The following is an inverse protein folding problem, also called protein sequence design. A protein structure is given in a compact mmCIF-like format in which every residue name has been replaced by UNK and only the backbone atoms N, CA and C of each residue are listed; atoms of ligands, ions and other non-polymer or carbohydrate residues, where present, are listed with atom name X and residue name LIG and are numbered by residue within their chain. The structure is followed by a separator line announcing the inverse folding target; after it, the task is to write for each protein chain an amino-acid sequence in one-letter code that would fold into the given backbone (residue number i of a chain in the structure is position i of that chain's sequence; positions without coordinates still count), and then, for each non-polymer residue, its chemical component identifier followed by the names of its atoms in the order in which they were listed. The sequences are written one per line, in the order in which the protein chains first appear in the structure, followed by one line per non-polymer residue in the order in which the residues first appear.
data_IF_950452394371
#
_entry.id   IF_950452394371
#
_cell.length_a   1.000
_cell.length_b   1.000
_cell.length_c   1.000
_cell.angle_alpha   90.00
_cell.angle_beta   90.00
_cell.angle_gamma   90.00
#
_symmetry.space_group_name_H-M   'P 1'
#
loop_
_entity.id
_entity.type
_entity.pdbx_description
1 polymer ?
#
# COMPACT_ATOMS: atom_id res chain seq x y z
N UNK A 1 49.34 14.11 39.75
CA UNK A 1 48.84 12.27 40.20
C UNK A 1 46.99 12.84 39.89
N UNK A 2 46.82 13.13 38.70
CA UNK A 2 45.59 12.74 38.52
C UNK A 2 45.45 12.21 36.82
N UNK A 3 46.01 10.63 37.10
CA UNK A 3 45.49 9.47 35.79
C UNK A 3 45.10 7.70 35.77
N UNK A 4 44.09 8.00 36.82
CA UNK A 4 43.43 6.34 36.93
C UNK A 4 42.53 6.08 37.14
N UNK A 5 41.29 7.51 37.18
CA UNK A 5 39.70 6.71 37.46
C UNK A 5 38.96 6.97 35.45
N UNK A 6 39.32 6.69 34.77
CA UNK A 6 38.67 6.63 34.02
C UNK A 6 38.75 5.42 32.54
N UNK A 7 39.25 4.27 33.36
CA UNK A 7 39.12 3.01 32.32
C UNK A 7 38.11 1.65 32.46
N UNK A 8 37.24 2.15 33.91
CA UNK A 8 36.44 1.12 33.33
C UNK A 8 34.67 1.58 32.50
N UNK A 9 34.58 2.18 31.81
CA UNK A 9 33.41 2.92 31.33
C UNK A 9 33.74 2.60 29.90
N UNK A 10 34.88 2.66 29.59
CA UNK A 10 34.83 2.20 27.73
C UNK A 10 34.64 1.04 27.64
N UNK A 11 35.05 -0.36 28.41
CA UNK A 11 34.20 -1.37 28.10
C UNK A 11 32.99 -1.89 28.70
N UNK A 12 32.03 -1.22 29.51
CA UNK A 12 30.29 -1.18 29.24
C UNK A 12 30.22 -0.92 27.84
N UNK A 13 30.46 0.27 27.67
CA UNK A 13 29.88 0.67 25.96
C UNK A 13 30.56 -0.34 24.64
N UNK A 14 31.34 -1.05 24.68
CA UNK A 14 31.97 -1.83 24.02
C UNK A 14 30.94 -3.22 23.76
N UNK A 15 30.78 -3.48 25.29
CA UNK A 15 29.45 -5.03 25.15
C UNK A 15 28.12 -5.08 25.00
N UNK A 16 27.82 -3.74 25.02
CA UNK A 16 26.21 -3.57 24.99
C UNK A 16 26.24 -3.02 23.35
N UNK A 17 27.03 -2.27 22.97
CA UNK A 17 26.84 -2.12 21.19
C UNK A 17 26.84 -3.69 20.36
N UNK A 18 27.46 -4.48 21.14
CA UNK A 18 27.46 -5.53 19.61
C UNK A 18 26.15 -6.14 19.96
N UNK A 19 25.64 -6.16 21.66
CA UNK A 19 24.31 -6.70 21.54
C UNK A 19 22.88 -5.88 20.76
N UNK A 20 22.82 -4.76 21.05
CA UNK A 20 21.61 -4.26 20.15
C UNK A 20 21.95 -4.47 18.56
N UNK A 21 23.21 -3.89 18.11
CA UNK A 21 23.82 -4.53 16.58
C UNK A 21 23.18 -5.94 16.37
N UNK A 22 23.27 -6.99 17.40
CA UNK A 22 22.58 -8.20 17.13
C UNK A 22 21.63 -8.41 17.03
N UNK A 23 20.85 -7.62 17.96
CA UNK A 23 19.41 -7.60 17.98
C UNK A 23 18.32 -7.10 16.85
N UNK A 24 18.64 -5.99 16.18
CA UNK A 24 18.58 -5.32 14.96
C UNK A 24 18.85 -6.76 13.81
N UNK A 25 19.95 -7.03 13.65
CA UNK A 25 20.48 -7.65 12.82
C UNK A 25 19.82 -9.17 12.86
N UNK A 26 18.72 -9.38 13.63
CA UNK A 26 18.14 -11.08 13.37
C UNK A 26 16.98 -10.60 12.87
N UNK A 27 16.40 -9.81 12.53
CA UNK A 27 14.89 -9.48 12.14
C UNK A 27 15.10 -9.54 10.59
N UNK A 28 16.98 -9.20 10.44
CA UNK A 28 16.99 -8.93 8.90
C UNK A 28 17.86 -10.07 8.10
N UNK A 29 18.07 -11.11 9.03
CA UNK A 29 18.66 -12.19 8.44
C UNK A 29 17.93 -12.43 6.60
N UNK A 30 18.92 -12.34 5.86
CA UNK A 30 18.43 -12.63 4.22
C UNK A 30 17.66 -13.92 4.29
N UNK A 31 16.14 -13.57 3.86
CA UNK A 31 15.62 -15.47 3.38
C UNK A 31 16.30 -15.25 2.48
N UNK A 32 17.16 -16.73 2.21
CA UNK A 32 17.35 -17.36 1.35
C UNK A 32 16.74 -17.25 0.12
N UNK A 33 16.87 -16.65 -1.19
CA UNK A 33 15.93 -16.45 -2.12
C UNK A 33 15.32 -17.48 -2.48
N UNK A 34 15.61 -18.73 -2.40
CA UNK A 34 15.30 -19.90 -3.06
C UNK A 34 14.11 -20.78 -2.27
N UNK A 35 13.95 -20.00 -1.03
CA UNK A 35 12.72 -21.36 -0.07
C UNK A 35 11.22 -20.29 -0.54
N UNK A 36 10.83 -20.98 -0.37
CA UNK A 36 8.77 -20.80 -0.70
C UNK A 36 8.76 -20.58 1.15
N UNK A 37 8.12 -19.50 0.81
CA UNK A 37 7.01 -19.35 2.12
C UNK A 37 6.16 -20.17 2.93
N UNK A 38 5.86 -21.10 2.63
CA UNK A 38 5.65 -22.43 3.02
C UNK A 38 6.43 -22.93 3.21
N UNK A 39 8.03 -23.48 3.02
CA UNK A 39 8.17 -24.05 3.58
C UNK A 39 9.31 -23.41 4.72
N UNK A 40 9.28 -22.56 4.80
CA UNK A 40 9.81 -21.39 5.62
C UNK A 40 9.05 -21.54 7.07
N UNK A 41 7.31 -21.50 6.62
CA UNK A 41 6.34 -21.33 7.85
C UNK A 41 6.94 -22.44 8.56
N UNK A 42 6.92 -23.94 7.36
CA UNK A 42 7.05 -25.38 8.16
C UNK A 42 8.19 -25.47 9.01
N UNK A 43 9.36 -25.03 8.83
CA UNK A 43 10.49 -24.99 9.26
C UNK A 43 10.29 -24.08 10.56
N UNK A 44 9.74 -22.89 10.75
CA UNK A 44 9.76 -21.97 11.78
C UNK A 44 8.59 -22.47 12.44
N UNK A 45 7.89 -23.18 12.19
CA UNK A 45 6.35 -23.88 13.14
C UNK A 45 7.16 -25.17 14.22
N UNK A 46 7.73 -25.60 13.14
CA UNK A 46 8.94 -26.52 13.95
C UNK A 46 9.71 -26.49 15.27
N UNK A 47 10.10 -24.99 14.70
CA UNK A 47 11.57 -24.65 15.58
C UNK A 47 10.93 -23.84 16.55
N UNK A 48 9.45 -23.38 17.03
CA UNK A 48 9.34 -22.61 17.62
C UNK A 48 8.16 -23.25 18.68
N UNK A 49 7.83 -24.71 17.87
CA UNK A 49 7.23 -25.84 18.90
C UNK A 49 8.71 -26.47 19.88
N UNK A 50 9.43 -26.90 19.02
CA UNK A 50 10.78 -27.69 19.75
C UNK A 50 11.82 -26.46 20.47
N UNK A 51 11.42 -25.58 20.34
CA UNK A 51 12.54 -24.21 21.65
C UNK A 51 11.84 -23.18 21.38
N UNK A 52 10.75 -22.74 22.46
CA UNK A 52 9.98 -22.04 22.29
C UNK A 52 10.72 -20.58 22.76
N UNK A 53 10.12 -19.72 22.31
CA UNK A 53 10.93 -18.19 22.63
C UNK A 53 10.44 -17.10 21.63
N UNK A 54 10.08 -15.83 22.67
CA UNK A 54 9.78 -14.81 22.20
C UNK A 54 10.39 -14.54 20.79
N UNK A 55 11.39 -14.60 20.25
CA UNK A 55 12.17 -14.81 18.82
C UNK A 55 11.42 -15.84 17.94
N UNK A 56 11.80 -16.99 18.08
CA UNK A 56 11.05 -17.65 16.99
C UNK A 56 9.75 -17.88 16.68
N UNK A 57 9.07 -17.14 17.83
CA UNK A 57 7.63 -16.97 17.73
C UNK A 57 7.27 -15.71 16.62
N UNK A 58 8.41 -14.59 16.96
CA UNK A 58 8.37 -13.84 15.90
C UNK A 58 8.25 -13.68 14.33
N UNK A 59 9.79 -14.67 14.23
CA UNK A 59 10.03 -15.18 13.25
C UNK A 59 9.08 -16.04 12.19
N UNK A 60 7.94 -16.60 13.04
CA UNK A 60 6.86 -17.57 12.46
C UNK A 60 5.61 -16.25 12.19
N UNK A 61 5.88 -15.21 12.98
CA UNK A 61 4.90 -14.27 12.22
C UNK A 61 5.01 -13.65 11.40
N UNK A 62 6.49 -13.11 11.33
CA UNK A 62 6.80 -12.60 10.24
C UNK A 62 6.83 -12.95 8.89
N UNK A 63 6.76 -14.79 8.97
CA UNK A 63 6.36 -15.66 8.06
C UNK A 63 4.72 -15.64 6.89
N UNK A 64 3.94 -15.62 8.58
CA UNK A 64 2.94 -15.57 7.92
C UNK A 64 2.06 -13.93 7.64
N UNK A 65 2.54 -13.39 8.15
CA UNK A 65 2.45 -11.71 6.98
C UNK A 65 2.95 -11.56 5.72
N UNK A 66 4.18 -12.14 5.77
CA UNK A 66 4.84 -12.59 4.12
C UNK A 66 4.00 -13.29 3.53
N UNK A 67 3.55 -14.39 3.79
CA UNK A 67 2.16 -15.35 3.18
C UNK A 67 1.09 -14.35 3.00
N UNK A 68 0.25 -13.83 3.79
CA UNK A 68 -0.71 -12.89 3.78
C UNK A 68 -0.81 -12.10 2.26
N UNK A 69 0.51 -11.25 2.41
CA UNK A 69 0.72 -10.66 1.47
C UNK A 69 0.90 -11.16 0.03
N UNK A 70 1.85 -12.26 -0.19
CA UNK A 70 1.58 -13.09 -0.87
C UNK A 70 0.28 -13.42 -1.85
N UNK A 71 -0.69 -13.65 -1.06
CA UNK A 71 -1.68 -14.55 -1.15
C UNK A 71 -3.16 -14.31 -1.06
N UNK A 72 -3.03 -12.63 -0.23
CA UNK A 72 -4.57 -11.93 0.35
C UNK A 72 -5.36 -12.52 1.19
N UNK A 73 -4.36 -13.79 1.68
CA UNK A 73 -5.49 -14.66 2.34
C UNK A 73 -4.99 -13.69 3.91
N UNK A 74 -5.94 -13.15 4.79
CA UNK A 74 -5.81 -13.09 6.20
C UNK A 74 -5.96 -13.92 7.18
N UNK A 75 -6.10 -14.89 7.05
CA UNK A 75 -6.23 -16.08 7.95
C UNK A 75 -4.95 -16.39 8.50
N UNK A 76 -3.64 -15.67 7.21
CA UNK A 76 -2.61 -15.64 7.78
C UNK A 76 -2.65 -14.88 9.19
N UNK A 77 -2.77 -13.14 8.67
CA UNK A 77 -2.53 -12.00 9.50
C UNK A 77 -2.99 -12.67 10.67
N UNK A 78 -4.56 -13.50 10.88
CA UNK A 78 -4.79 -13.21 11.87
C UNK A 78 -4.08 -14.48 13.23
N UNK A 79 -3.21 -15.64 12.61
CA UNK A 79 -2.47 -16.42 13.32
C UNK A 79 -0.77 -15.49 13.79
N UNK A 80 -0.50 -14.39 12.38
CA UNK A 80 0.23 -13.35 13.42
C UNK A 80 0.44 -13.29 14.42
N UNK A 81 -1.03 -12.37 14.69
CA UNK A 81 -1.48 -11.47 15.50
C UNK A 81 -1.81 -12.64 16.84
N UNK A 82 -2.03 -13.25 16.92
CA UNK A 82 -2.16 -14.13 18.33
C UNK A 82 -1.06 -14.60 18.37
N UNK A 83 -0.27 -14.84 17.33
CA UNK A 83 1.64 -15.08 18.39
C UNK A 83 1.86 -13.94 18.68
N UNK A 84 1.77 -12.61 17.68
CA UNK A 84 2.56 -11.63 18.59
C UNK A 84 1.64 -10.93 19.80
N UNK A 85 0.25 -11.21 20.22
CA UNK A 85 -0.26 -11.13 21.30
C UNK A 85 -0.01 -11.87 22.49
N UNK A 86 0.39 -13.11 21.84
CA UNK A 86 1.16 -14.04 22.91
C UNK A 86 2.05 -13.74 23.68
N UNK A 87 2.90 -13.02 22.75
CA UNK A 87 4.63 -12.12 22.92
C UNK A 87 4.26 -11.38 23.80
N UNK A 88 3.46 -10.37 23.58
CA UNK A 88 3.08 -8.85 24.51
C UNK A 88 2.85 -8.96 25.22
N UNK A 89 1.81 -10.16 25.49
CA UNK A 89 0.80 -10.28 27.12
C UNK A 89 2.13 -11.08 28.11
N UNK A 90 3.14 -11.51 27.61
CA UNK A 90 4.68 -11.98 28.60
C UNK A 90 5.61 -10.72 28.61
N UNK A 91 5.77 -10.17 27.61
CA UNK A 91 6.52 -8.81 27.67
C UNK A 91 6.48 -8.26 26.96
N UNK A 92 5.47 -6.89 27.74
CA UNK A 92 5.00 -5.93 26.64
C UNK A 92 5.98 -4.99 26.10
N UNK A 93 6.73 -5.02 26.55
CA UNK A 93 8.29 -4.20 25.96
C UNK A 93 8.72 -4.77 24.84
N UNK A 94 8.42 -6.06 24.67
CA UNK A 94 8.90 -6.93 23.04
C UNK A 94 9.12 -6.49 21.82
N UNK A 95 10.49 -5.52 22.07
CA UNK A 95 10.94 -4.81 20.52
C UNK A 95 10.34 -5.73 18.91
N UNK A 96 10.42 -6.89 18.87
CA UNK A 96 10.25 -7.53 17.73
C UNK A 96 9.00 -7.89 17.54
N UNK A 97 8.13 -7.98 18.55
CA UNK A 97 6.67 -8.20 18.56
C UNK A 97 5.93 -6.87 18.73
N UNK A 98 6.48 -5.72 19.16
CA UNK A 98 6.36 -4.19 18.86
C UNK A 98 6.23 -3.97 17.36
N UNK A 99 7.29 -4.19 16.94
CA UNK A 99 7.32 -4.16 15.30
C UNK A 99 6.02 -4.81 14.61
N UNK A 100 6.17 -6.23 14.76
CA UNK A 100 4.97 -6.57 14.22
C UNK A 100 3.81 -6.52 14.16
N UNK A 101 3.31 -6.00 15.48
CA UNK A 101 2.28 -5.50 15.97
C UNK A 101 1.55 -4.09 14.78
N UNK A 102 2.80 -3.21 14.85
CA UNK A 102 2.61 -2.12 13.66
C UNK A 102 2.58 -2.82 12.55
N UNK A 103 3.28 -3.81 11.60
CA UNK A 103 2.67 -4.22 10.38
C UNK A 103 1.07 -4.73 10.98
N UNK A 104 1.01 -5.28 11.53
CA UNK A 104 -0.98 -6.14 11.52
C UNK A 104 -1.35 -4.66 11.71
N UNK A 105 -1.11 -3.75 12.51
CA UNK A 105 -1.97 -2.87 12.55
C UNK A 105 -2.15 -1.98 11.36
N UNK A 106 -1.07 -1.75 10.30
CA UNK A 106 -1.68 -1.27 9.22
C UNK A 106 -2.18 -2.32 8.47
N UNK A 107 -2.05 -3.31 8.54
CA UNK A 107 -3.13 -4.16 7.26
C UNK A 107 -4.29 -4.25 8.37
N UNK A 108 -4.62 -3.60 9.83
CA UNK A 108 -6.41 -3.39 10.01
C UNK A 108 -6.75 -1.86 10.10
N UNK A 109 -6.05 -1.25 9.17
CA UNK A 109 -6.65 0.09 9.45
C UNK A 109 -6.33 0.86 10.58
N UNK A 110 -5.73 0.23 11.67
CA UNK A 110 -5.13 1.07 12.82
C UNK A 110 -3.98 2.26 12.96
N UNK A 111 -4.31 2.88 12.00
CA UNK A 111 -3.05 3.85 11.91
C UNK A 111 -3.02 4.83 12.98
N UNK A 112 -3.71 5.57 13.86
CA UNK A 112 -3.64 6.03 15.03
C UNK A 112 -2.64 4.86 15.61
N UNK A 113 -2.87 3.81 16.13
CA UNK A 113 -2.62 2.96 17.19
C UNK A 113 -0.60 2.63 16.32
N UNK A 114 -0.60 2.25 15.20
CA UNK A 114 0.56 2.14 15.06
C UNK A 114 1.61 3.24 14.90
N UNK A 115 1.23 4.52 14.26
CA UNK A 115 1.85 5.73 15.23
C UNK A 115 1.92 5.82 16.77
N UNK A 116 1.26 5.75 17.72
CA UNK A 116 1.62 5.64 19.09
C UNK A 116 2.24 4.71 19.33
N UNK A 117 2.59 3.16 18.97
CA UNK A 117 3.47 2.24 19.12
C UNK A 117 4.91 2.93 18.44
N UNK A 118 4.78 3.29 17.23
CA UNK A 118 6.23 3.60 16.51
C UNK A 118 6.50 4.98 16.86
N UNK A 119 6.16 5.51 17.97
CA UNK A 119 6.84 6.66 18.46
C UNK A 119 6.95 6.25 20.13
N UNK A 120 6.49 5.05 20.47
CA UNK A 120 6.66 4.21 22.01
C UNK A 120 8.10 3.94 21.49
N UNK A 121 8.29 3.04 20.76
CA UNK A 121 9.61 2.67 19.87
C UNK A 121 10.86 3.76 20.02
N UNK A 122 10.42 4.60 19.75
CA UNK A 122 11.43 5.94 19.32
C UNK A 122 12.08 6.30 20.49
N UNK A 123 10.89 6.70 21.53
CA UNK A 123 11.65 7.28 22.58
C UNK A 123 12.34 6.28 22.94
N UNK A 124 12.90 5.34 23.03
CA UNK A 124 14.13 4.33 23.33
C UNK A 124 14.85 3.76 22.60
N UNK A 125 14.68 3.89 21.12
CA UNK A 125 15.64 3.57 20.04
C UNK A 125 15.06 4.58 18.82
N UNK A 126 15.66 6.02 19.27
CA UNK A 126 15.49 6.92 18.29
C UNK A 126 15.83 6.53 16.68
N UNK A 127 17.00 5.85 16.87
CA UNK A 127 17.70 5.61 15.38
C UNK A 127 17.21 4.42 15.09
N UNK A 128 15.84 3.86 15.08
CA UNK A 128 15.74 2.74 14.81
C UNK A 128 14.75 2.92 13.32
N UNK A 129 15.18 2.66 12.27
CA UNK A 129 14.93 2.77 10.41
C UNK A 129 13.22 2.31 10.51
N UNK A 130 13.18 1.75 10.72
CA UNK A 130 12.08 0.89 10.90
C UNK A 130 10.94 1.39 11.22
N UNK A 131 11.20 2.08 12.44
CA UNK A 131 9.77 2.72 13.58
C UNK A 131 9.79 4.03 12.45
N UNK A 132 10.71 4.81 12.24
CA UNK A 132 10.29 5.73 11.92
C UNK A 132 9.37 5.40 10.30
N UNK A 133 9.75 4.53 9.29
CA UNK A 133 9.28 3.96 8.27
C UNK A 133 7.45 4.09 8.96
N UNK A 134 7.41 3.08 9.59
CA UNK A 134 5.85 3.20 10.39
C UNK A 134 4.91 4.14 10.37
N UNK A 135 6.02 5.12 11.54
CA UNK A 135 5.11 6.41 11.91
C UNK A 135 4.93 7.34 10.58
N UNK A 136 5.72 7.20 9.35
CA UNK A 136 6.18 7.66 8.37
C UNK A 136 4.54 7.08 7.46
N UNK A 137 4.55 5.87 7.05
CA UNK A 137 3.49 4.97 6.61
C UNK A 137 1.80 5.39 7.54
N UNK A 138 1.97 5.21 8.60
CA UNK A 138 0.54 5.14 9.73
C UNK A 138 0.10 7.18 9.03
N UNK A 139 1.36 8.00 9.38
CA UNK A 139 0.90 9.50 8.73
C UNK A 139 0.25 9.95 7.72
N UNK A 140 1.21 9.04 6.54
CA UNK A 140 0.36 9.22 5.48
C UNK A 140 -1.21 8.50 5.45
N UNK A 141 -1.83 7.83 5.90
CA UNK A 141 -3.21 7.30 6.22
C UNK A 141 -3.87 8.06 6.81
N UNK A 142 -3.11 8.76 8.32
CA UNK A 142 -3.83 9.92 8.96
C UNK A 142 -3.80 11.12 8.13
N UNK A 143 -3.40 11.61 6.51
CA UNK A 143 -3.51 13.02 6.12
C UNK A 143 -2.32 13.79 6.73
N UNK A 144 -1.72 13.12 7.52
CA UNK A 144 -0.21 13.97 8.67
C UNK A 144 0.80 14.07 7.47
N UNK A 145 1.03 14.60 6.74
CA UNK A 145 1.70 14.42 5.84
C UNK A 145 3.30 15.22 5.66
N UNK A 146 3.07 16.12 6.93
CA UNK A 146 4.86 17.31 7.29
C UNK A 146 5.29 16.30 8.06
N UNK A 147 4.48 15.39 8.79
CA UNK A 147 5.03 14.43 9.56
C UNK A 147 5.80 12.84 9.27
N UNK A 148 4.81 12.29 7.94
CA UNK A 148 5.43 11.84 7.13
C UNK A 148 6.51 12.13 6.18
N UNK A 149 6.69 13.31 5.82
CA UNK A 149 8.42 14.00 5.10
C UNK A 149 9.16 13.69 6.13
N UNK A 150 8.72 13.98 7.44
CA UNK A 150 9.75 14.59 8.65
C UNK A 150 10.18 12.51 8.86
N UNK A 151 9.32 12.07 8.89
CA UNK A 151 9.67 10.48 8.95
C UNK A 151 10.50 9.80 8.22
N UNK A 152 10.31 10.25 6.52
CA UNK A 152 10.75 9.43 5.52
C UNK A 152 12.07 9.59 5.73
N UNK A 153 12.13 10.99 5.59
CA UNK A 153 13.49 11.55 5.44
C UNK A 153 14.58 11.24 6.26
N UNK A 154 14.30 11.15 7.32
CA UNK A 154 15.12 9.93 8.72
C UNK A 154 15.24 8.87 8.51
N UNK A 155 13.92 8.01 8.14
CA UNK A 155 14.46 6.64 7.92
C UNK A 155 15.50 6.36 7.04
N UNK A 156 15.73 7.48 5.74
CA UNK A 156 16.80 7.07 4.94
C UNK A 156 17.74 7.68 4.93
N UNK A 157 17.93 8.98 5.93
CA UNK A 157 19.47 9.08 6.48
C UNK A 157 20.43 7.94 7.33
N UNK A 158 19.18 7.40 8.09
CA UNK A 158 19.55 6.03 8.80
C UNK A 158 19.66 5.34 8.13
N UNK A 159 19.16 4.15 7.28
CA UNK A 159 19.02 3.34 6.38
C UNK A 159 19.02 3.46 5.15
N UNK A 160 19.60 4.00 3.70
CA UNK A 160 19.27 4.27 2.42
C UNK A 160 18.88 2.61 1.94
N UNK A 161 17.46 2.24 1.68
CA UNK A 161 17.83 0.60 1.35
C UNK A 161 16.39 0.66 0.32
N UNK A 162 15.68 -0.46 -0.27
CA UNK A 162 14.96 -0.60 -0.61
C UNK A 162 13.48 0.08 -0.14
N UNK A 163 13.21 -0.20 1.04
CA UNK A 163 12.25 -0.11 1.52
C UNK A 163 12.17 1.46 2.40
N UNK A 164 13.26 2.37 2.73
CA UNK A 164 13.21 3.90 2.98
C UNK A 164 13.19 4.74 1.66
N UNK A 165 13.90 4.22 0.09
CA UNK A 165 13.73 5.20 -0.94
C UNK A 165 11.90 4.73 -1.42
N UNK A 166 11.96 3.61 -1.11
CA UNK A 166 10.28 3.26 -2.04
C UNK A 166 9.34 4.35 -1.01
N UNK A 167 9.34 4.75 0.47
CA UNK A 167 8.20 5.17 0.96
C UNK A 167 8.25 6.69 0.82
N UNK A 168 9.84 7.01 0.42
CA UNK A 168 9.83 8.31 0.59
C UNK A 168 9.49 9.05 -1.00
N UNK A 169 9.83 8.07 -1.93
CA UNK A 169 9.23 7.86 -2.98
C UNK A 169 8.13 8.49 -3.65
N UNK A 170 7.45 7.01 -2.60
CA UNK A 170 5.48 7.58 -2.23
C UNK A 170 5.21 8.32 -2.48
N UNK A 171 5.77 9.48 -1.07
CA UNK A 171 5.31 10.11 -0.69
C UNK A 171 5.53 11.60 -1.86
N UNK A 172 7.12 11.56 -2.00
CA UNK A 172 6.73 12.58 -3.19
C UNK A 172 5.84 12.34 -4.21
N UNK A 173 5.66 11.43 -4.81
CA UNK A 173 4.43 11.24 -5.78
C UNK A 173 3.49 11.52 -5.14
N UNK A 174 2.93 11.36 -4.35
CA UNK A 174 0.94 11.49 -3.80
C UNK A 174 1.48 13.38 -3.24
N UNK A 175 2.50 13.66 -3.26
CA UNK A 175 2.59 15.39 -2.99
C UNK A 175 3.34 16.13 -4.44
N UNK A 176 3.16 15.41 -5.02
CA UNK A 176 2.77 16.07 -6.77
C UNK A 176 4.43 16.03 -7.66
N UNK A 177 5.40 15.14 -6.80
CA UNK A 177 7.00 15.65 -7.32
C UNK A 177 7.13 14.24 -8.01
N UNK A 178 6.91 13.89 -9.04
CA UNK A 178 6.42 12.57 -9.72
C UNK A 178 8.28 12.17 -10.62
N UNK A 179 9.03 13.45 -10.95
CA UNK A 179 10.10 12.96 -11.28
C UNK A 179 10.98 12.48 -10.46
N UNK A 180 10.54 13.25 -9.02
CA UNK A 180 11.41 12.91 -7.71
C UNK A 180 10.98 11.40 -7.49
N UNK A 181 9.68 11.25 -7.51
CA UNK A 181 9.23 9.82 -7.28
C UNK A 181 9.82 8.91 -7.87
N UNK A 182 9.98 8.93 -8.93
CA UNK A 182 10.67 7.94 -10.00
C UNK A 182 12.06 7.54 -9.89
N UNK A 183 12.76 8.56 -9.96
CA UNK A 183 14.02 8.63 -9.40
C UNK A 183 14.15 7.86 -7.93
N UNK A 184 13.80 8.00 -6.50
CA UNK A 184 13.70 7.23 -5.57
C UNK A 184 13.21 5.69 -5.63
N UNK A 185 12.35 5.60 -6.64
CA UNK A 185 11.93 4.42 -6.58
C UNK A 185 12.95 3.74 -8.15
N UNK A 186 13.60 4.12 -8.80
CA UNK A 186 14.78 3.43 -9.24
C UNK A 186 16.10 3.26 -8.22
N UNK A 187 15.89 4.21 -7.47
CA UNK A 187 16.87 3.90 -5.93
C UNK A 187 16.25 2.78 -5.30
N UNK A 188 15.47 2.38 -4.78
CA UNK A 188 14.89 1.43 -4.52
C UNK A 188 14.96 0.22 -5.16
N UNK A 189 14.88 0.15 -6.80
CA UNK A 189 14.86 -1.00 -7.09
C UNK A 189 16.53 -1.35 -7.30
N UNK A 190 17.32 -0.57 -7.25
CA UNK A 190 18.88 -0.87 -7.18
C UNK A 190 19.11 -1.41 -6.11
N UNK A 191 18.57 -1.26 -4.76
CA UNK A 191 18.97 -2.00 -3.70
C UNK A 191 18.51 -3.10 -3.65
N UNK A 192 19.47 -4.03 -2.57
CA UNK A 192 19.51 -5.45 -2.38
C UNK A 192 18.33 -5.45 -1.62
N UNK A 193 17.62 -6.34 -2.18
CA UNK A 193 16.18 -6.47 -1.43
C UNK A 193 16.23 -8.40 -0.64
N UNK A 194 15.99 -8.62 0.25
CA UNK A 194 15.38 -9.70 1.15
C UNK A 194 14.78 -10.35 0.48
N UNK A 195 13.83 -10.14 -0.36
CA UNK A 195 12.73 -11.20 -1.18
C UNK A 195 12.27 -10.74 -2.31
N UNK A 196 12.11 -11.14 -3.62
CA UNK A 196 11.94 -10.97 -4.89
C UNK A 196 10.52 -10.13 -4.86
N UNK A 197 9.48 -10.42 -4.31
CA UNK A 197 8.35 -10.03 -4.23
C UNK A 197 8.14 -8.18 -3.99
N UNK A 198 9.58 -8.36 -2.42
CA UNK A 198 9.35 -6.54 -2.44
C UNK A 198 9.98 -6.16 -3.85
N UNK A 199 11.32 -6.30 -4.68
CA UNK A 199 11.85 -5.87 -5.78
C UNK A 199 10.36 -5.92 -6.74
N UNK A 200 9.57 -6.71 -6.66
CA UNK A 200 8.31 -6.72 -8.20
C UNK A 200 7.36 -5.68 -7.43
N UNK A 201 7.21 -5.66 -6.28
CA UNK A 201 6.17 -4.60 -5.52
C UNK A 201 6.61 -3.19 -6.07
N UNK A 202 8.10 -3.09 -5.73
CA UNK A 202 8.56 -1.30 -6.06
C UNK A 202 8.70 -1.14 -7.46
N UNK A 203 8.97 -2.12 -8.67
CA UNK A 203 8.45 -2.39 -9.78
C UNK A 203 7.10 -1.88 -10.32
N UNK A 204 6.29 -2.58 -9.39
CA UNK A 204 5.15 -2.57 -10.11
C UNK A 204 4.21 -0.72 -9.45
N UNK A 205 4.81 0.01 -8.83
CA UNK A 205 4.42 0.79 -8.15
C UNK A 205 4.78 1.75 -9.05
N UNK A 206 6.55 1.80 -9.35
CA UNK A 206 6.96 2.49 -10.30
C UNK A 206 6.34 2.58 -11.90
N UNK A 207 5.49 1.42 -12.16
CA UNK A 207 5.04 1.02 -13.56
C UNK A 207 3.61 1.68 -13.25
N UNK A 208 2.95 1.68 -11.86
CA UNK A 208 1.56 2.88 -11.24
C UNK A 208 2.27 3.99 -11.72
N UNK A 209 2.94 4.77 -11.09
CA UNK A 209 3.22 6.25 -11.34
C UNK A 209 3.33 6.44 -12.34
N UNK A 210 4.47 5.78 -13.38
CA UNK A 210 4.89 5.90 -15.30
C UNK A 210 3.33 6.28 -15.41
N UNK A 211 2.76 5.09 -15.56
CA UNK A 211 1.36 5.08 -16.23
C UNK A 211 0.73 6.27 -15.55
N UNK A 212 0.21 6.91 -14.67
CA UNK A 212 -0.19 7.87 -14.02
C UNK A 212 0.10 9.42 -14.78
N UNK A 213 1.52 9.26 -15.26
CA UNK A 213 2.07 10.72 -15.68
C UNK A 213 1.65 9.92 -17.48
N UNK A 214 1.75 9.51 -17.82
CA UNK A 214 1.58 9.03 -19.29
C UNK A 214 3.00 8.42 -19.87
N UNK A 215 3.77 7.90 -18.91
CA UNK A 215 5.05 7.59 -19.40
C UNK A 215 4.43 5.60 -19.79
N UNK A 216 3.74 5.43 -20.84
CA UNK A 216 3.20 4.37 -21.02
C UNK A 216 4.26 2.98 -21.11
N UNK A 217 5.22 3.55 -22.30
CA UNK A 217 6.14 2.15 -22.95
C UNK A 217 6.99 1.97 -21.29
N UNK A 218 7.02 2.95 -20.43
CA UNK A 218 8.21 3.03 -19.34
C UNK A 218 7.17 1.59 -18.09
N UNK A 219 6.30 2.20 -17.76
CA UNK A 219 5.47 1.27 -17.14
C UNK A 219 4.70 0.24 -17.64
N UNK A 220 4.66 -0.39 -19.08
CA UNK A 220 4.93 -1.66 -19.50
C UNK A 220 6.19 -2.63 -19.30
N UNK A 221 7.47 -1.75 -19.30
CA UNK A 221 8.48 -2.24 -19.15
C UNK A 221 8.95 -2.85 -17.41
N UNK A 222 8.49 -1.47 -16.97
CA UNK A 222 8.60 -1.61 -15.25
C UNK A 222 7.75 -3.02 -14.94
N UNK A 223 5.99 -3.13 -15.27
CA UNK A 223 5.61 -4.09 -15.00
C UNK A 223 6.16 -5.27 -15.75
N UNK A 224 6.67 -5.58 -16.83
CA UNK A 224 6.90 -6.28 -17.24
C UNK A 224 8.55 -6.94 -16.72
N UNK A 225 9.12 -6.32 -15.75
CA UNK A 225 10.32 -6.64 -15.12
C UNK A 225 9.94 -7.09 -13.88
N UNK A 226 9.30 -6.20 -13.27
CA UNK A 226 7.90 -6.90 -12.19
C UNK A 226 7.82 -8.56 -12.08
N UNK A 227 7.22 -8.92 -13.33
CA UNK A 227 6.24 -10.41 -13.52
C UNK A 227 8.11 -11.37 -14.16
N UNK A 228 9.28 -10.63 -14.49
CA UNK A 228 10.14 -11.20 -14.38
C UNK A 228 11.08 -11.94 -13.18
N UNK A 229 10.78 -10.72 -12.38
CA UNK A 229 11.70 -11.48 -10.94
C UNK A 229 10.67 -11.86 -9.95
N UNK A 230 9.47 -11.90 -10.23
CA UNK A 230 8.33 -12.23 -9.35
C UNK A 230 7.39 -12.99 -10.12
N UNK A 231 7.26 -14.74 -11.14
CA UNK A 231 6.54 -14.42 -11.75
C UNK A 231 4.90 -14.65 -11.52
N UNK A 232 4.12 -13.96 -12.16
CA UNK A 232 2.78 -14.55 -11.59
C UNK A 232 2.38 -12.87 -10.72
N UNK A 233 3.45 -12.36 -10.55
CA UNK A 233 2.88 -11.07 -9.65
C UNK A 233 1.23 -10.48 -10.06
N UNK A 234 0.53 -10.43 -9.54
CA UNK A 234 -1.09 -10.13 -9.59
C UNK A 234 -0.98 -8.45 -10.11
N UNK A 235 -0.07 -7.33 -9.42
CA UNK A 235 -0.49 -6.38 -9.24
C UNK A 235 0.16 -5.98 -10.88
N UNK A 236 1.15 -6.63 -11.34
CA UNK A 236 1.81 -6.19 -12.19
C UNK A 236 1.32 -6.41 -13.43
N UNK A 237 0.65 -8.03 -13.24
CA UNK A 237 -0.24 -8.31 -14.82
C UNK A 237 -1.71 -7.54 -14.70
N UNK A 238 -2.27 -6.64 -14.20
CA UNK A 238 -2.91 -5.75 -13.74
C UNK A 238 -2.70 -4.29 -14.46
N UNK A 239 -1.92 -3.97 -13.63
CA UNK A 239 -0.85 -2.68 -14.55
C UNK A 239 -0.74 -3.08 -16.15
N UNK A 240 0.05 -4.38 -16.46
CA UNK A 240 -0.26 -4.72 -17.76
C UNK A 240 -2.06 -4.38 -18.54
N UNK A 241 -2.61 -5.14 -18.10
CA UNK A 241 -3.68 -4.77 -18.25
C UNK A 241 -4.18 -3.25 -18.48
N UNK A 242 -4.20 -3.02 -17.97
CA UNK A 242 -4.18 -1.20 -17.34
C UNK A 242 -3.88 -0.47 -18.90
N UNK A 243 -2.34 -1.13 -18.92
CA UNK A 243 -1.34 -0.09 -20.48
C UNK A 243 -2.26 -0.67 -22.09
N UNK A 244 -2.16 -2.20 -21.57
CA UNK A 244 -3.27 -2.71 -22.96
C UNK A 244 -4.42 -2.08 -23.08
N UNK A 245 -5.53 -1.74 -22.27
CA UNK A 245 -6.54 -0.59 -22.37
C UNK A 245 -6.63 0.64 -22.68
N UNK A 246 -5.60 1.33 -22.06
CA UNK A 246 -4.97 2.51 -22.74
C UNK A 246 -4.68 2.19 -24.05
N UNK A 247 -4.03 1.52 -24.53
CA UNK A 247 -3.18 1.29 -25.92
C UNK A 247 -4.66 0.45 -26.64
N UNK A 248 -6.18 0.63 -26.17
CA UNK A 248 -7.35 -0.18 -26.94
C UNK A 248 -6.52 -1.61 -27.52
N UNK A 249 -5.93 -2.34 -26.94
CA UNK A 249 -5.22 -3.96 -26.90
C UNK A 249 -6.29 -4.40 -26.27
N UNK A 250 -7.43 -4.62 -26.62
CA UNK A 250 -8.54 -5.43 -25.67
C UNK A 250 -8.43 -6.67 -25.06
N UNK A 251 -8.11 -7.32 -26.29
CA UNK A 251 -8.13 -8.81 -25.95
C UNK A 251 -6.99 -8.97 -25.22
N UNK A 252 -5.63 -8.46 -24.89
CA UNK A 252 -4.74 -8.63 -24.57
C UNK A 252 -4.53 -8.18 -22.60
N UNK A 253 -5.83 -6.93 -23.07
CA UNK A 253 -6.01 -6.39 -21.60
C UNK A 253 -6.91 -7.30 -20.97
N UNK A 254 -8.15 -8.25 -21.63
CA UNK A 254 -8.51 -9.47 -20.97
C UNK A 254 -7.67 -10.63 -20.31
N UNK A 255 -6.81 -10.67 -21.52
CA UNK A 255 -6.08 -11.82 -20.97
C UNK A 255 -5.04 -11.38 -19.39
N UNK A 256 -4.65 -10.26 -19.13
CA UNK A 256 -4.10 -9.96 -18.58
C UNK A 256 -4.85 -10.04 -16.96
N UNK A 257 -5.55 -9.26 -17.24
CA UNK A 257 -6.80 -9.03 -16.17
C UNK A 257 -6.94 -10.77 -15.61
N UNK A 258 -7.96 -11.38 -16.52
CA UNK A 258 -8.22 -12.42 -16.13
C UNK A 258 -6.97 -13.21 -15.62
N UNK A 259 -5.68 -13.18 -15.74
CA UNK A 259 -4.23 -14.02 -14.86
C UNK A 259 -4.06 -13.47 -13.79
N UNK A 260 -4.35 -11.81 -13.51
CA UNK A 260 -4.43 -11.15 -12.26
C UNK A 260 -5.32 -11.79 -11.14
N UNK A 261 -6.81 -11.75 -12.01
CA UNK A 261 -7.66 -12.54 -11.37
C UNK A 261 -7.90 -13.56 -10.83
N UNK A 262 -7.39 -14.93 -11.47
CA UNK A 262 -7.09 -16.13 -11.13
C UNK A 262 -5.95 -16.58 -9.75
N UNK A 263 -4.59 -14.95 -9.90
CA UNK A 263 -4.16 -15.32 -8.50
C UNK A 263 -4.79 -14.20 -7.36
N UNK A 264 -5.33 -13.03 -7.34
CA UNK A 264 -6.18 -12.76 -6.61
C UNK A 264 -7.42 -12.06 -7.34
N UNK A 265 -8.50 -12.51 -6.57
CA UNK A 265 -10.08 -12.37 -7.19
C UNK A 265 -10.59 -10.82 -6.89
N UNK A 266 -9.93 -9.90 -6.60
CA UNK A 266 -10.01 -8.46 -6.77
C UNK A 266 -10.65 -7.52 -7.23
N UNK A 267 -12.12 -7.05 -6.83
CA UNK A 267 -13.17 -6.29 -7.87
C UNK A 267 -12.56 -5.45 -8.49
N UNK A 268 -11.62 -4.27 -9.01
CA UNK A 268 -11.39 -3.87 -9.54
C UNK A 268 -10.69 -4.37 -10.96
N UNK A 269 -10.19 -5.79 -10.90
CA UNK A 269 -10.26 -6.63 -12.11
C UNK A 269 -11.33 -6.73 -12.49
N UNK A 270 -12.32 -7.60 -11.88
CA UNK A 270 -13.73 -7.50 -12.58
C UNK A 270 -14.43 -6.66 -12.86
N UNK A 271 -14.27 -5.21 -12.45
CA UNK A 271 -14.56 -4.28 -12.92
C UNK A 271 -14.09 -3.90 -14.28
N UNK A 272 -12.88 -3.65 -14.56
CA UNK A 272 -11.79 -4.19 -15.63
C UNK A 272 -12.71 -4.68 -16.73
N UNK A 273 -12.79 -6.06 -16.42
CA UNK A 273 -12.92 -7.08 -16.68
C UNK A 273 -14.37 -6.82 -17.46
N UNK A 274 -15.31 -6.17 -16.98
CA UNK A 274 -16.53 -6.00 -17.35
C UNK A 274 -16.85 -4.95 -18.12
N UNK A 275 -16.20 -3.94 -18.38
CA UNK A 275 -16.02 -2.89 -19.14
C UNK A 275 -15.08 -3.54 -20.08
N UNK A 276 -14.35 -3.78 -20.38
CA UNK A 276 -13.68 -4.43 -21.70
C UNK A 276 -14.82 -5.78 -22.42
N UNK A 277 -15.17 -6.55 -21.87
CA UNK A 277 -16.02 -7.27 -22.27
C UNK A 277 -17.15 -6.34 -22.67
N UNK A 278 -18.25 -5.94 -22.30
CA UNK A 278 -18.82 -4.80 -22.58
C UNK A 278 -18.39 -3.91 -24.00
N UNK A 279 -17.52 -3.51 -23.74
CA UNK A 279 -16.58 -2.82 -25.41
C UNK A 279 -16.62 -3.83 -26.45
N UNK A 280 -16.40 -5.25 -26.31
CA UNK A 280 -16.15 -6.40 -27.01
C UNK A 280 -17.37 -6.51 -27.34
N UNK A 281 -18.35 -6.40 -26.92
CA UNK A 281 -20.01 -6.62 -27.55
C UNK A 281 -19.92 -8.09 -26.72
N UNK A 282 -19.45 -8.50 -25.44
CA UNK A 282 -19.46 -9.53 -24.85
C UNK A 282 -20.76 -9.34 -23.47
N UNK A 283 -21.45 -8.31 -23.24
CA UNK A 283 -22.26 -8.72 -22.42
C UNK A 283 -22.89 -9.44 -21.32
N UNK A 284 -22.64 -10.25 -21.62
CA UNK A 284 -23.24 -11.82 -20.94
C UNK A 284 -22.07 -12.41 -20.04
N UNK A 285 -20.75 -11.90 -20.38
CA UNK A 285 -19.69 -11.92 -19.83
C UNK A 285 -19.01 -10.49 -18.92
N UNK A 286 -19.67 -9.78 -19.47
CA UNK A 286 -19.87 -8.49 -18.24
C UNK A 286 -20.69 -8.59 -17.36
N UNK A 287 -21.56 -9.13 -17.23
CA UNK A 287 -22.26 -9.09 -16.53
C UNK A 287 -22.17 -10.03 -15.06
N UNK A 288 -21.48 -11.76 -15.47
CA UNK A 288 -21.10 -12.31 -14.63
C UNK A 288 -19.98 -11.71 -13.70
N UNK A 289 -19.18 -10.63 -14.42
CA UNK A 289 -18.39 -9.87 -13.77
C UNK A 289 -19.10 -9.12 -12.50
N UNK A 290 -20.33 -8.34 -13.28
CA UNK A 290 -20.55 -7.70 -11.98
C UNK A 290 -21.13 -8.67 -10.90
N UNK A 291 -21.61 -9.64 -11.20
CA UNK A 291 -22.37 -10.53 -9.96
C UNK A 291 -21.36 -10.97 -9.40
N UNK A 292 -20.05 -11.29 -9.64
CA UNK A 292 -19.22 -11.05 -8.70
C UNK A 292 -18.27 -10.36 -8.00
N UNK A 293 -18.66 -8.84 -8.71
CA UNK A 293 -18.49 -7.94 -7.20
C UNK A 293 -19.71 -7.89 -6.45
N UNK A 294 -20.56 -8.12 -6.65
CA UNK A 294 -21.87 -7.83 -5.79
C UNK A 294 -21.45 -9.22 -4.71
N UNK A 295 -20.94 -10.45 -4.96
CA UNK A 295 -20.78 -12.03 -4.29
C UNK A 295 -19.71 -11.22 -3.34
N UNK A 296 -18.32 -10.36 -3.75
CA UNK A 296 -17.32 -10.01 -2.27
C UNK A 296 -18.24 -9.19 -1.61
N UNK A 297 -18.80 -8.01 -2.09
CA UNK A 297 -19.39 -7.12 -1.17
C UNK A 297 -20.65 -7.88 0.15
N UNK A 298 -21.10 -8.60 -0.33
CA UNK A 298 -21.99 -9.68 0.33
C UNK A 298 -20.93 -10.33 1.52
N UNK A 299 -20.31 -10.86 0.95
CA UNK A 299 -18.90 -11.57 1.84
C UNK A 299 -18.10 -10.57 2.95
N UNK A 300 -18.09 -9.59 2.22
CA UNK A 300 -17.18 -8.23 2.92
C UNK A 300 -18.23 -7.73 4.04
N UNK A 301 -19.39 -7.69 3.80
CA UNK A 301 -20.62 -7.19 4.22
C UNK A 301 -20.81 -8.53 5.93
N UNK A 302 -21.01 -10.00 5.47
CA UNK A 302 -20.98 -10.87 6.39
C UNK A 302 -19.56 -11.06 7.25
N UNK A 303 -18.82 -10.51 6.58
CA UNK A 303 -17.48 -9.98 7.75
C UNK A 303 -17.36 -9.51 8.24
N UNK A 304 -18.29 -8.43 8.31
CA UNK A 304 -17.82 -7.33 9.41
C UNK A 304 -17.56 -6.34 8.48
N UNK A 305 -17.08 -5.76 7.62
CA UNK A 305 -16.44 -5.22 6.64
C UNK A 305 -17.30 -3.43 6.77
N UNK A 306 -16.47 -2.41 7.51
CA UNK A 306 -17.16 -1.34 7.57
C UNK A 306 -16.34 0.05 6.48
N UNK A 307 -15.02 -0.18 5.80
CA UNK A 307 -14.27 0.76 5.78
C UNK A 307 -13.74 -0.71 4.07
N UNK A 308 -14.23 0.44 3.08
CA UNK A 308 -13.39 0.14 1.48
C UNK A 308 -13.57 0.98 0.43
N UNK A 309 -12.78 2.30 1.02
CA UNK A 309 -12.79 3.30 -0.18
C UNK A 309 -13.11 3.04 -1.92
N UNK A 310 -12.11 1.37 -1.96
CA UNK A 310 -11.93 1.16 -3.55
C UNK A 310 -13.41 0.37 -3.89
N UNK A 311 -14.14 -0.03 -2.90
CA UNK A 311 -15.83 -0.44 -3.46
C UNK A 311 -16.72 0.73 -3.54
N UNK A 312 -16.23 1.60 -2.71
CA UNK A 312 -17.11 3.00 -2.73
C UNK A 312 -16.88 3.48 -4.04
N UNK A 313 -15.48 3.75 -4.58
CA UNK A 313 -15.79 3.85 -5.91
C UNK A 313 -15.83 3.51 -7.02
N UNK A 314 -15.37 2.14 -6.93
CA UNK A 314 -16.58 0.96 -7.94
C UNK A 314 -17.72 1.62 -8.16
N UNK A 315 -18.55 1.38 -7.24
CA UNK A 315 -20.20 1.66 -7.21
C UNK A 315 -20.46 3.09 -7.52
N UNK A 316 -19.41 4.14 -7.28
CA UNK A 316 -19.91 5.09 -7.52
C UNK A 316 -19.56 5.28 -9.07
N UNK A 317 -18.43 4.28 -9.65
CA UNK A 317 -18.18 4.57 -11.52
C UNK A 317 -19.74 4.06 -12.39
N UNK A 318 -20.15 3.10 -11.44
CA UNK A 318 -21.38 2.37 -11.96
C UNK A 318 -22.45 2.69 -11.32
N UNK A 319 -22.44 3.49 -10.97
CA UNK A 319 -23.92 4.38 -10.79
C UNK A 319 -24.75 3.84 -10.12
N UNK A 320 -24.20 2.64 -9.02
CA UNK A 320 -24.87 1.60 -8.32
C UNK A 320 -24.47 1.62 -7.04
N UNK A 321 -25.83 0.86 -6.45
CA UNK A 321 -25.08 0.79 -4.79
C UNK A 321 -25.02 2.24 -3.59
N UNK A 322 -25.26 3.10 -4.45
CA UNK A 322 -24.63 4.69 -3.75
C UNK A 322 -24.64 4.75 -2.17
N UNK A 323 -26.28 4.21 -1.50
CA UNK A 323 -25.94 4.35 0.04
C UNK A 323 -25.05 3.51 0.42
N UNK A 324 -24.75 2.36 -0.18
CA UNK A 324 -23.57 1.32 0.29
C UNK A 324 -21.84 1.95 0.08
N UNK A 325 -22.24 2.84 -0.73
CA UNK A 325 -20.65 3.51 -1.28
C UNK A 325 -20.59 4.70 -0.04
N UNK A 326 -21.84 5.14 0.03
CA UNK A 326 -21.17 6.63 0.81
C UNK A 326 -21.44 6.18 2.42
N UNK A 327 -22.25 4.80 2.82
CA UNK A 327 -21.70 4.20 3.93
C UNK A 327 -19.97 4.17 4.31
N UNK A 328 -19.90 3.57 3.32
CA UNK A 328 -17.85 2.80 2.98
C UNK A 328 -17.05 4.06 3.38
N UNK A 329 -17.58 4.96 2.17
CA UNK A 329 -16.37 6.40 2.64
C UNK A 329 -16.67 7.11 3.59
N UNK A 330 -17.85 7.20 4.08
CA UNK A 330 -17.58 8.06 5.37
C UNK A 330 -17.04 7.12 6.38
N UNK A 331 -17.07 6.02 6.55
CA UNK A 331 -16.46 5.63 7.36
C UNK A 331 -14.94 4.99 7.36
N UNK A 332 -14.26 5.17 6.17
CA UNK A 332 -13.09 4.81 5.40
C UNK A 332 -12.44 6.21 6.16
N UNK A 333 -13.21 7.51 6.05
CA UNK A 333 -12.61 8.50 5.86
C UNK A 333 -12.58 9.32 7.63
N UNK A 334 -12.93 8.58 8.38
CA UNK A 334 -12.85 8.65 9.82
C UNK A 334 -11.59 8.01 10.74
N UNK A 335 -11.09 6.92 9.77
CA UNK A 335 -9.91 6.26 10.02
C UNK A 335 -8.62 6.54 9.09
N UNK A 336 -9.06 6.77 7.86
CA UNK A 336 -7.88 7.36 6.97
C UNK A 336 -8.23 8.12 5.59
N UNK A 337 -8.05 9.77 6.40
CA UNK A 337 -8.57 10.85 6.06
C UNK A 337 -7.46 11.55 4.57
N UNK A 338 -7.08 10.94 3.99
CA UNK A 338 -5.98 10.75 2.89
C UNK A 338 -6.94 11.46 1.53
N UNK A 339 -6.01 12.03 0.99
CA UNK A 339 -6.61 12.48 -0.76
C UNK A 339 -6.95 11.38 -1.33
N UNK A 340 -6.93 10.46 -1.49
CA UNK A 340 -7.41 9.11 -1.74
C UNK A 340 -9.17 9.25 -1.75
N UNK A 341 -8.90 9.08 -0.34
CA UNK A 341 -10.19 9.07 0.48
C UNK A 341 -11.37 9.65 0.02
N UNK A 342 -10.59 11.13 0.44
CA UNK A 342 -11.42 12.49 -0.01
C UNK A 342 -11.69 12.73 -1.50
N UNK A 343 -11.47 12.14 -2.52
CA UNK A 343 -11.43 11.78 -3.66
C UNK A 343 -12.39 10.96 -3.84
N UNK A 344 -12.49 9.69 -3.06
CA UNK A 344 -13.47 9.26 -3.31
C UNK A 344 -14.79 9.15 -2.53
N UNK A 345 -14.93 10.04 -1.76
CA UNK A 345 -16.03 10.78 -0.93
C UNK A 345 -16.54 12.01 -1.81
N UNK A 346 -15.66 12.58 -2.63
CA UNK A 346 -16.36 13.75 -3.84
C UNK A 346 -17.20 12.86 -4.77
N UNK A 347 -16.39 11.77 -5.46
CA UNK A 347 -16.88 10.94 -5.98
C UNK A 347 -18.61 10.44 -5.68
N UNK A 348 -18.41 9.92 -4.86
CA UNK A 348 -19.69 9.63 -4.12
C UNK A 348 -20.74 10.45 -4.18
N UNK A 349 -20.32 11.63 -3.58
CA UNK A 349 -20.99 12.31 -3.14
C UNK A 349 -21.75 13.01 -4.32
N UNK A 350 -21.16 13.49 -5.36
CA UNK A 350 -21.31 13.86 -6.85
C UNK A 350 -22.22 12.79 -7.33
N UNK A 351 -22.06 11.53 -7.07
CA UNK A 351 -23.07 10.61 -8.16
C UNK A 351 -24.56 11.04 -7.07
N UNK A 352 -24.54 11.15 -5.99
CA UNK A 352 -25.68 11.23 -4.71
C UNK A 352 -26.14 12.91 -5.26
N UNK A 353 -25.77 13.60 -6.42
CA UNK A 353 -26.11 15.14 -6.44
C UNK A 353 -25.88 16.08 -5.46
N UNK A 354 -25.17 15.84 -4.25
CA UNK A 354 -24.79 16.69 -2.96
C UNK A 354 -23.50 17.16 -3.90
N UNK A 355 -23.41 18.46 -4.94
CA UNK A 355 -22.80 18.93 -5.59
C UNK A 355 -21.65 19.56 -4.31
N UNK A 356 -22.35 19.95 -3.38
CA UNK A 356 -21.79 21.41 -2.62
C UNK A 356 -20.50 20.67 -1.91
N UNK A 357 -21.09 19.38 -1.15
CA UNK A 357 -20.15 18.49 -0.11
C UNK A 357 -19.35 18.18 -1.33
N UNK A 358 -19.81 17.07 -2.39
CA UNK A 358 -18.44 16.71 -3.64
C UNK A 358 -17.47 17.45 -3.73
N UNK A 359 -17.71 18.84 -3.98
CA UNK A 359 -17.25 20.27 -3.72
C UNK A 359 -15.92 20.45 -2.88
N UNK A 360 -16.55 20.26 -1.72
CA UNK A 360 -15.94 20.64 -0.73
C UNK A 360 -14.42 19.26 -0.12
N UNK A 361 -15.26 17.92 -0.70
CA UNK A 361 -14.62 17.25 -0.33
C UNK A 361 -13.28 16.62 -1.65
N UNK A 362 -13.56 17.54 -2.95
CA UNK A 362 -12.43 17.21 -3.85
C UNK A 362 -11.51 18.50 -3.65
N UNK A 363 -11.71 19.59 -2.52
CA UNK A 363 -11.08 20.27 -2.96
C UNK A 363 -9.62 19.76 -1.77
N UNK A 364 -10.37 18.65 -0.88
CA UNK A 364 -8.83 18.11 0.04
C UNK A 364 -8.13 17.19 -0.95
N UNK A 365 -8.96 16.55 -1.58
CA UNK A 365 -8.28 15.25 -2.36
C UNK A 365 -7.12 16.11 -3.71
N UNK A 366 -7.14 17.42 -3.83
CA UNK A 366 -6.71 18.32 -4.70
C UNK A 366 -5.36 18.86 -3.84
N UNK A 367 -5.26 18.69 -2.42
CA UNK A 367 -4.26 20.06 -1.88
C UNK A 367 -3.12 19.55 -2.23
N UNK A 368 -2.69 18.62 -2.66
CA UNK A 368 -1.25 18.16 -2.50
C UNK A 368 -0.80 18.28 -4.50
N UNK A 369 -1.76 18.48 -4.97
CA UNK A 369 -1.37 18.73 -6.35
C UNK A 369 -0.78 17.18 -6.71
N UNK A 370 -1.63 16.00 -6.38
CA UNK A 370 -1.10 14.61 -6.29
C UNK A 370 -1.18 14.04 -7.87
N UNK A 371 -0.39 13.44 -8.47
CA UNK A 371 -0.48 13.30 -9.66
C UNK A 371 -1.54 12.19 -10.44
N UNK A 372 -2.69 12.19 -10.23
CA UNK A 372 -3.78 11.18 -10.38
C UNK A 372 -4.45 11.53 -11.56
N UNK A 373 -4.73 11.17 -12.70
CA UNK A 373 -5.91 11.54 -13.50
C UNK A 373 -7.12 11.70 -13.32
N UNK A 374 -7.28 10.31 -12.14
CA UNK A 374 -8.99 10.68 -11.93
C UNK A 374 -9.29 12.18 -10.93
N UNK A 375 -8.48 12.30 -9.94
CA UNK A 375 -9.20 13.06 -9.31
C UNK A 375 -9.48 14.74 -10.09
N UNK A 376 -8.70 14.69 -10.90
CA UNK A 376 -9.18 15.87 -11.98
C UNK A 376 -9.93 16.04 -12.91
N UNK A 377 -10.33 14.41 -13.13
CA UNK A 377 -11.46 14.31 -13.68
C UNK A 377 -13.11 14.25 -13.24
N UNK A 378 -13.08 13.58 -11.96
CA UNK A 378 -14.15 13.96 -11.06
C UNK A 378 -14.45 15.43 -10.50
N UNK A 379 -13.53 16.15 -10.28
CA UNK A 379 -12.90 17.34 -10.15
C UNK A 379 -13.64 18.24 -11.04
N UNK A 380 -13.67 18.05 -12.37
CA UNK A 380 -14.15 18.70 -13.70
C UNK A 380 -15.61 18.30 -14.02
N UNK A 381 -15.56 17.39 -13.58
CA UNK A 381 -17.16 16.65 -13.45
C UNK A 381 -18.11 17.48 -12.29
N UNK A 382 -17.75 17.86 -11.21
CA UNK A 382 -18.15 18.76 -9.81
C UNK A 382 -18.25 19.96 -10.17
N UNK A 383 -17.17 20.60 -10.74
CA UNK A 383 -17.00 22.00 -11.13
C UNK A 383 -18.00 21.85 -12.17
N UNK A 384 -18.46 21.02 -13.50
CA UNK A 384 -19.94 21.45 -14.41
C UNK A 384 -20.86 21.59 -14.00
N UNK A 385 -20.83 20.53 -12.47
CA UNK A 385 -22.20 20.26 -12.10
C UNK A 385 -22.71 21.83 -11.43
N UNK A 386 -21.53 22.17 -10.63
CA UNK A 386 -22.25 23.20 -10.04
C UNK A 386 -22.28 24.86 -11.24
N UNK A 387 -21.84 24.75 -12.52
CA UNK A 387 -22.12 25.80 -13.35
C UNK A 387 -20.40 26.67 -13.46
N UNK A 388 -19.38 25.73 -12.87
CA UNK A 388 -18.05 26.66 -13.05
C UNK A 388 -17.38 26.11 -14.48
N UNK A 389 -17.58 26.35 -15.38
CA UNK A 389 -17.12 25.95 -16.97
C UNK A 389 -15.57 25.99 -16.82
N UNK A 390 -15.23 27.09 -16.08
CA UNK A 390 -13.46 27.76 -16.54
C UNK A 390 -12.98 26.48 -15.90
N UNK A 391 -13.31 26.18 -14.46
CA UNK A 391 -12.83 25.51 -13.84
C UNK A 391 -12.74 23.95 -13.94
N UNK A 392 -13.43 23.58 -14.49
CA UNK A 392 -14.09 21.94 -15.50
C UNK A 392 -12.88 22.08 -16.57
N UNK A 393 -12.92 23.00 -17.50
CA UNK A 393 -12.01 22.83 -18.21
C UNK A 393 -10.58 23.12 -17.74
N UNK A 394 -10.13 23.86 -17.23
CA UNK A 394 -8.81 23.50 -16.38
C UNK A 394 -8.52 22.14 -16.00
N UNK A 395 -9.57 21.40 -15.12
CA UNK A 395 -9.16 20.75 -14.08
C UNK A 395 -9.24 19.23 -15.47
N UNK A 396 -9.80 19.52 -16.55
CA UNK A 396 -9.86 18.48 -17.54
C UNK A 396 -8.40 18.49 -18.48
N UNK A 397 -7.81 19.60 -18.65
CA UNK A 397 -6.82 19.95 -19.00
C UNK A 397 -5.48 19.19 -18.19
N UNK A 398 -5.53 19.51 -16.87
CA UNK A 398 -4.79 18.71 -16.00
C UNK A 398 -4.70 17.56 -16.39
N UNK A 399 -5.40 16.67 -16.65
CA UNK A 399 -5.74 15.26 -16.22
C UNK A 399 -5.13 14.95 -17.47
N UNK A 400 -5.88 15.97 -18.91
CA UNK A 400 -5.20 15.17 -19.95
C UNK A 400 -3.91 15.23 -20.12
N UNK A 401 -2.97 16.44 -19.50
CA UNK A 401 -1.90 16.92 -19.50
C UNK A 401 -0.69 15.88 -18.49
N UNK A 402 -1.68 15.09 -17.70
CA UNK A 402 -0.79 13.64 -17.36
C UNK A 402 -0.84 12.86 -17.87
N UNK A 403 -1.78 12.25 -18.76
CA UNK A 403 -2.02 10.88 -19.41
C UNK A 403 -3.03 11.04 -20.11
N UNK A 404 -2.67 11.35 -20.99
CA UNK A 404 -4.03 11.61 -22.54
C UNK A 404 -4.47 10.11 -22.73
N UNK A 405 -4.61 9.23 -22.59
CA UNK A 405 -4.67 7.91 -22.46
C UNK A 405 -5.41 7.45 -21.41
N UNK A 406 -5.41 8.46 -20.31
CA UNK A 406 -6.42 7.99 -19.20
C UNK A 406 -8.27 7.94 -19.33
N UNK A 407 -8.45 6.76 -19.48
CA UNK A 407 -9.77 6.27 -19.67
C UNK A 407 -10.29 5.41 -18.82
#
# INVERSE_FOLDING_TARGET
MWSTILKPMRYLAAVLFPLLLSAQQRLTEPMKPDIKTDDRIAALSKQAAAKPSPHAQCLLAKAYIQKMRETVDFGYLERASKIVEEVLTRDGGNYEALQLRSEIGMERHEFASVAEYSNAILKFAPNDPWSWGMLGDASMELGKYDSARDAYTKMVSLRPDLSSYNRLGWYQFVTGHSDSAITLMQSAISSVSEAPENTAWCLADLGGMQFKVGKLAEARASFTEALRVFPGYYPALAGLGRVDMAERKDATAIANYKRAQAVVPLPDYAAALETLYTRDGKPAEGRKQRDFIDAIDTMAIAAGEKTNRNMALLFADQNRNLPRALTLVESEIKVRPDVYTYDALSWVLFKLKRFDEAAKASAHALVLGTPEPAFYLHAAQIANAQGDVKGAAEYRAKAQALNSKWE
#
